data_IF_055647379497
#
_entry.id   IF_055647379497
#
_cell.length_a   1.000
_cell.length_b   1.000
_cell.length_c   1.000
_cell.angle_alpha   90.00
_cell.angle_beta   90.00
_cell.angle_gamma   90.00
#
_symmetry.space_group_name_H-M   'P 1'
#
loop_
_entity.id
_entity.type
_entity.pdbx_description
1 polymer ?
#
# COMPACT_ATOMS: atom_id res chain seq x y z
N UNK A 1 5.91 2.82 -21.61
CA UNK A 1 6.67 1.97 -22.33
C UNK A 1 5.75 0.59 -22.29
N UNK A 2 5.47 0.73 -23.20
CA UNK A 2 4.86 -1.35 -23.67
C UNK A 2 5.54 -2.38 -23.96
N UNK A 3 5.77 -3.34 -22.82
CA UNK A 3 6.35 -4.61 -22.53
C UNK A 3 5.18 -5.58 -23.10
N UNK A 4 5.51 -5.51 -24.52
CA UNK A 4 3.76 -6.56 -25.03
C UNK A 4 4.57 -7.63 -25.17
N UNK A 5 5.10 -8.29 -24.25
CA UNK A 5 5.26 -9.89 -24.02
C UNK A 5 4.20 -10.50 -23.47
N UNK A 6 4.13 -11.75 -23.54
CA UNK A 6 2.89 -12.47 -22.72
C UNK A 6 3.64 -12.98 -21.10
N UNK A 7 3.27 -12.47 -20.37
CA UNK A 7 3.52 -12.98 -18.49
C UNK A 7 4.19 -14.13 -18.61
N UNK A 8 5.85 -14.47 -18.39
CA UNK A 8 6.22 -15.56 -18.33
C UNK A 8 5.59 -16.72 -17.31
N UNK A 9 5.14 -16.17 -16.44
CA UNK A 9 4.49 -17.39 -15.29
C UNK A 9 3.00 -16.27 -15.29
N UNK A 10 2.19 -17.23 -14.59
CA UNK A 10 0.59 -17.14 -14.64
C UNK A 10 0.14 -18.02 -13.53
N UNK A 11 -1.43 -17.98 -12.79
CA UNK A 11 -1.64 -18.67 -12.08
C UNK A 11 -3.69 -18.43 -12.59
N UNK A 12 -3.99 -19.82 -12.13
CA UNK A 12 -5.07 -19.34 -11.93
C UNK A 12 -6.29 -19.21 -10.96
N UNK A 13 -6.63 -18.43 -10.65
CA UNK A 13 -6.95 -17.78 -9.21
C UNK A 13 -8.35 -18.82 -8.91
N UNK A 14 -9.06 -19.83 -9.36
CA UNK A 14 -9.98 -20.54 -8.68
C UNK A 14 -9.05 -21.88 -8.31
N UNK A 15 -8.51 -22.67 -9.45
CA UNK A 15 -7.55 -23.59 -8.78
C UNK A 15 -5.92 -23.68 -8.58
N UNK A 16 -5.88 -22.35 -8.41
CA UNK A 16 -4.17 -22.00 -8.15
C UNK A 16 -3.31 -22.97 -9.29
N UNK A 17 -3.49 -23.59 -10.05
CA UNK A 17 -2.43 -24.06 -11.01
C UNK A 17 -1.54 -22.96 -11.08
N UNK A 18 -0.67 -23.22 -11.50
CA UNK A 18 0.50 -22.31 -12.06
C UNK A 18 0.90 -22.46 -13.59
N UNK A 19 1.12 -21.44 -13.80
CA UNK A 19 1.65 -21.83 -16.01
C UNK A 19 2.74 -21.46 -15.90
N UNK A 20 3.89 -22.22 -16.79
CA UNK A 20 5.17 -21.29 -16.91
C UNK A 20 6.03 -22.22 -17.96
N UNK A 21 5.26 -21.46 -19.82
CA UNK A 21 4.68 -20.51 -19.58
C UNK A 21 3.01 -20.60 -19.39
N UNK A 22 2.28 -19.59 -19.80
CA UNK A 22 0.93 -19.79 -19.77
C UNK A 22 0.68 -20.47 -21.20
N UNK A 23 -0.47 -21.12 -21.17
CA UNK A 23 -1.19 -20.94 -22.61
C UNK A 23 -1.35 -19.74 -23.13
N UNK A 24 -1.25 -19.99 -24.85
CA UNK A 24 -1.58 -19.09 -25.93
C UNK A 24 -2.66 -17.73 -25.51
N UNK A 25 -3.84 -18.54 -24.95
CA UNK A 25 -5.35 -18.03 -24.63
C UNK A 25 -5.42 -17.61 -23.67
N UNK A 26 -4.21 -17.62 -22.16
CA UNK A 26 -4.36 -17.36 -21.35
C UNK A 26 -5.56 -17.39 -20.64
N UNK A 27 -5.94 -18.88 -20.55
CA UNK A 27 -6.84 -19.51 -19.52
C UNK A 27 -6.31 -20.85 -19.24
N UNK A 28 -7.13 -21.23 -17.76
CA UNK A 28 -6.82 -22.70 -17.18
C UNK A 28 -7.60 -23.23 -18.20
N UNK A 29 -7.16 -24.78 -18.32
CA UNK A 29 -7.34 -25.69 -18.42
C UNK A 29 -8.50 -26.59 -17.84
N UNK A 30 -8.58 -26.57 -16.63
CA UNK A 30 -9.49 -27.59 -15.33
C UNK A 30 -10.75 -26.64 -15.53
N UNK A 31 -10.80 -24.62 -15.61
CA UNK A 31 -12.29 -24.64 -15.26
C UNK A 31 -12.22 -23.53 -16.43
N UNK A 32 -11.09 -23.05 -17.29
CA UNK A 32 -11.35 -22.19 -18.16
C UNK A 32 -11.26 -20.78 -17.63
N UNK A 33 -11.30 -19.97 -16.51
CA UNK A 33 -10.81 -18.83 -16.17
C UNK A 33 -9.48 -18.39 -17.16
N UNK A 34 -9.25 -16.78 -16.80
CA UNK A 34 -8.36 -16.08 -17.37
C UNK A 34 -7.37 -15.90 -16.10
N UNK A 35 -6.05 -16.50 -16.50
CA UNK A 35 -5.23 -16.81 -15.68
C UNK A 35 -4.32 -15.19 -15.26
N UNK A 36 -4.07 -14.93 -13.66
CA UNK A 36 -3.39 -14.25 -13.17
C UNK A 36 -2.19 -13.72 -13.82
N UNK A 37 -1.41 -12.74 -14.46
CA UNK A 37 0.01 -12.60 -14.52
C UNK A 37 0.31 -12.65 -13.35
N UNK A 38 1.57 -13.43 -13.22
CA UNK A 38 2.53 -13.50 -11.74
C UNK A 38 3.69 -12.67 -12.25
N UNK A 39 3.72 -11.74 -10.99
CA UNK A 39 5.50 -10.82 -11.37
C UNK A 39 6.63 -11.71 -11.45
N UNK A 40 7.75 -10.94 -11.70
CA UNK A 40 9.21 -11.34 -11.83
C UNK A 40 9.61 -11.26 -10.60
N UNK A 41 9.18 -9.67 -9.97
CA UNK A 41 9.85 -9.32 -8.85
C UNK A 41 10.98 -10.03 -7.74
N UNK A 42 12.09 -10.04 -8.31
CA UNK A 42 13.24 -10.08 -6.97
C UNK A 42 13.00 -11.73 -6.57
N UNK A 43 12.13 -12.67 -7.41
CA UNK A 43 12.28 -14.22 -6.72
C UNK A 43 11.71 -14.18 -5.24
N UNK A 44 10.91 -13.80 -4.73
CA UNK A 44 10.38 -13.56 -3.59
C UNK A 44 9.07 -14.61 -3.48
N UNK A 45 9.37 -15.22 -2.74
CA UNK A 45 8.45 -17.14 -2.63
C UNK A 45 7.03 -16.84 -2.01
N UNK A 46 6.83 -15.19 -1.76
CA UNK A 46 5.16 -15.74 -1.12
C UNK A 46 4.51 -15.24 -2.68
N UNK A 47 4.96 -14.80 -4.27
CA UNK A 47 4.59 -14.42 -4.78
C UNK A 47 3.76 -16.08 -5.60
N UNK A 48 2.43 -15.84 -5.98
CA UNK A 48 1.64 -17.21 -6.00
C UNK A 48 0.73 -17.89 -5.15
N UNK A 49 1.16 -17.35 -3.74
CA UNK A 49 0.41 -18.30 -2.60
C UNK A 49 -0.82 -17.06 -2.01
N UNK A 50 -1.36 -17.58 -1.16
CA UNK A 50 -2.59 -16.98 -0.46
C UNK A 50 -2.39 -16.44 0.78
N UNK A 51 -2.24 -15.08 1.38
CA UNK A 51 -2.33 -14.67 2.32
C UNK A 51 -3.49 -14.46 2.85
N UNK A 52 -3.90 -14.57 3.95
CA UNK A 52 -5.02 -14.78 4.70
C UNK A 52 -6.35 -15.47 4.84
N UNK A 53 -5.60 -16.71 3.50
CA UNK A 53 -6.92 -17.18 2.87
C UNK A 53 -8.08 -16.45 1.46
N UNK A 54 -7.41 -15.25 1.54
CA UNK A 54 -8.22 -14.58 0.81
C UNK A 54 -7.55 -13.81 -0.20
N UNK A 55 -6.54 -13.43 -0.04
CA UNK A 55 -5.32 -12.84 -1.16
C UNK A 55 -4.53 -13.30 -2.10
N UNK A 56 -4.52 -13.27 -3.19
CA UNK A 56 -3.57 -14.06 -4.50
C UNK A 56 -2.43 -12.95 -4.17
N UNK A 57 -1.45 -13.09 -3.83
CA UNK A 57 -0.03 -12.83 -4.31
C UNK A 57 0.43 -12.31 -5.71
N UNK A 58 0.55 -11.78 -6.36
CA UNK A 58 0.51 -11.67 -8.04
C UNK A 58 1.97 -10.82 -8.13
N UNK A 59 2.31 -10.15 -7.18
CA UNK A 59 3.28 -9.05 -7.61
C UNK A 59 4.02 -8.30 -6.75
N UNK A 60 5.38 -8.10 -6.64
CA UNK A 60 4.89 -6.63 -5.82
C UNK A 60 5.50 -5.43 -6.37
N UNK A 61 4.54 -4.67 -5.45
CA UNK A 61 4.35 -2.99 -6.02
C UNK A 61 5.87 -2.41 -5.43
N UNK A 62 5.87 -2.61 -4.08
CA UNK A 62 7.37 -2.05 -3.62
C UNK A 62 7.56 -2.27 -2.36
N UNK A 63 9.09 -1.91 -1.52
CA UNK A 63 9.09 -2.83 -0.85
C UNK A 63 10.26 -1.39 0.33
N UNK A 64 9.96 -1.79 1.73
CA UNK A 64 10.32 -0.44 2.14
C UNK A 64 10.81 -1.08 3.86
N UNK A 65 11.04 -0.12 4.95
CA UNK A 65 11.45 -0.66 5.98
C UNK A 65 10.40 -1.52 7.18
N UNK A 66 9.16 -0.56 6.85
CA UNK A 66 8.23 -1.33 7.04
C UNK A 66 7.57 -2.15 6.75
N UNK A 67 8.03 -3.13 5.28
CA UNK A 67 7.35 -4.28 5.10
C UNK A 67 7.07 -4.07 3.27
N UNK A 68 6.69 -5.10 2.39
CA UNK A 68 6.28 -5.41 1.47
C UNK A 68 4.84 -4.85 0.99
N UNK A 69 4.47 -4.00 -0.12
CA UNK A 69 3.46 -4.00 -0.55
C UNK A 69 3.13 -4.86 -1.95
N UNK A 70 2.17 -5.65 -1.98
CA UNK A 70 2.00 -6.41 -3.23
C UNK A 70 1.23 -6.17 -3.55
N UNK A 71 0.75 -6.30 -5.14
CA UNK A 71 -0.51 -6.67 -6.04
C UNK A 71 -0.63 -8.09 -5.53
N UNK A 72 -2.16 -7.59 -5.16
CA UNK A 72 -3.00 -9.09 -4.78
C UNK A 72 -3.99 -9.06 -5.96
N UNK A 73 -4.87 -10.58 -5.80
CA UNK A 73 -6.56 -10.52 -6.53
C UNK A 73 -7.01 -11.12 -4.95
N UNK A 74 -8.13 -10.46 -4.86
CA UNK A 74 -8.93 -10.55 -3.73
C UNK A 74 -10.23 -11.67 -4.21
N UNK A 75 -9.90 -12.82 -3.64
CA UNK A 75 -10.28 -14.01 -4.17
C UNK A 75 -11.96 -14.13 -4.52
N UNK A 76 -12.42 -13.32 -3.14
CA UNK A 76 -14.23 -13.84 -3.28
C UNK A 76 -14.47 -12.50 -3.88
N UNK A 77 -14.16 -11.84 -4.23
CA UNK A 77 -14.66 -10.44 -4.85
C UNK A 77 -13.61 -10.31 -6.14
N UNK A 78 -13.30 -11.19 -6.88
CA UNK A 78 -12.87 -10.77 -8.11
C UNK A 78 -12.25 -9.73 -8.81
N UNK A 79 -11.09 -8.83 -7.78
CA UNK A 79 -10.63 -7.22 -8.08
C UNK A 79 -9.15 -8.04 -7.32
N UNK A 80 -8.30 -6.64 -8.28
CA UNK A 80 -7.40 -6.35 -7.67
C UNK A 80 -6.93 -5.12 -6.40
N UNK A 81 -6.35 -5.59 -5.32
CA UNK A 81 -6.38 -4.51 -4.24
C UNK A 81 -4.57 -4.43 -4.29
N UNK A 82 -3.77 -3.40 -3.39
CA UNK A 82 -3.22 -3.47 -2.71
C UNK A 82 -2.63 -4.10 -1.56
N UNK A 83 -1.84 -5.31 -1.07
CA UNK A 83 -2.06 -5.82 0.17
C UNK A 83 -0.50 -5.22 0.83
N UNK A 84 -0.01 -4.62 1.77
CA UNK A 84 0.90 -4.54 2.78
C UNK A 84 0.98 -4.85 3.67
N UNK A 85 2.33 -6.07 3.55
CA UNK A 85 3.05 -6.94 4.85
C UNK A 85 3.73 -6.34 5.83
N UNK A 86 3.23 -6.63 6.93
CA UNK A 86 4.18 -5.67 7.97
C UNK A 86 4.86 -6.89 8.67
N UNK A 87 6.15 -6.53 9.10
CA UNK A 87 6.72 -7.99 9.54
C UNK A 87 7.13 -7.04 11.35
N UNK A 88 6.30 -7.43 11.94
CA UNK A 88 6.73 -6.62 13.37
C UNK A 88 8.02 -7.33 13.81
N UNK A 89 9.08 -6.59 14.26
CA UNK A 89 10.53 -6.67 15.02
C UNK A 89 10.09 -6.67 16.06
N UNK A 90 10.72 -7.13 17.07
CA UNK A 90 10.80 -6.64 18.81
C UNK A 90 10.57 -7.84 19.99
N UNK A 91 10.34 -7.36 20.85
CA UNK A 91 9.73 -8.17 22.27
C UNK A 91 8.02 -7.94 22.30
N UNK A 92 7.83 -7.04 21.88
CA UNK A 92 6.21 -6.40 22.19
C UNK A 92 5.46 -6.82 21.24
N UNK A 93 5.61 -8.33 20.68
CA UNK A 93 4.81 -8.15 19.54
C UNK A 93 2.64 -7.61 19.13
N UNK A 94 2.54 -8.25 20.88
CA UNK A 94 1.20 -8.10 20.97
C UNK A 94 0.99 -6.74 21.43
N UNK A 95 1.57 -5.97 21.74
CA UNK A 95 1.12 -4.69 21.90
C UNK A 95 1.49 -3.86 20.61
N UNK A 96 2.21 -4.06 19.74
CA UNK A 96 2.13 -4.02 18.50
C UNK A 96 0.62 -4.14 17.39
N UNK A 97 0.13 -5.56 17.46
CA UNK A 97 -1.12 -5.88 17.27
C UNK A 97 -2.23 -5.15 17.22
N UNK A 98 -2.13 -4.77 18.33
CA UNK A 98 -3.43 -4.36 19.21
C UNK A 98 -3.19 -2.72 18.62
N UNK A 99 -2.40 -1.85 18.61
CA UNK A 99 -1.96 -0.72 18.40
C UNK A 99 -2.52 -0.77 16.71
N UNK A 100 -1.85 -1.47 15.98
CA UNK A 100 -1.93 -1.76 14.49
C UNK A 100 -3.44 -2.16 14.32
N UNK A 101 -4.09 -2.64 14.97
CA UNK A 101 -5.71 -2.87 14.89
C UNK A 101 -6.50 -1.73 15.09
N UNK A 102 -5.90 -0.76 16.25
CA UNK A 102 -6.71 0.08 16.51
C UNK A 102 -6.33 1.32 15.78
N UNK A 103 -5.48 1.46 15.00
CA UNK A 103 -5.20 2.76 13.66
C UNK A 103 -5.87 2.10 12.72
N UNK A 104 -5.78 0.81 12.55
CA UNK A 104 -6.62 0.70 10.94
C UNK A 104 -8.20 0.89 11.07
N UNK A 105 -8.77 0.39 12.45
CA UNK A 105 -10.28 0.57 12.34
C UNK A 105 -10.15 2.06 12.46
N UNK A 106 -9.58 3.39 12.63
CA UNK A 106 -9.37 4.80 12.75
C UNK A 106 -9.46 5.09 11.42
N UNK A 107 -8.34 4.71 10.54
CA UNK A 107 -8.30 4.74 8.89
C UNK A 107 -9.78 3.98 8.03
N UNK A 108 -10.01 2.48 8.59
CA UNK A 108 -10.96 2.55 7.89
C UNK A 108 -12.39 2.96 7.85
N UNK A 109 -12.49 3.64 9.04
CA UNK A 109 -13.91 5.05 9.26
C UNK A 109 -14.20 5.94 8.16
N UNK A 110 -12.94 6.43 8.24
CA UNK A 110 -13.04 7.70 6.70
C UNK A 110 -13.30 7.08 5.95
N UNK A 111 -14.06 8.14 5.09
CA UNK A 111 -14.89 7.82 3.57
C UNK A 111 -14.27 8.94 2.98
N UNK A 112 -13.24 10.08 2.99
CA UNK A 112 -13.15 11.19 1.94
C UNK A 112 -12.73 10.29 1.13
N UNK A 113 -12.82 10.71 -0.47
CA UNK A 113 -12.01 10.58 -1.75
C UNK A 113 -10.62 10.54 -1.79
N UNK A 114 -10.05 11.34 -0.77
CA UNK A 114 -8.24 12.04 -0.67
C UNK A 114 -8.11 11.06 0.13
N UNK A 115 -9.30 10.15 1.08
CA UNK A 115 -8.14 9.08 1.80
C UNK A 115 -7.88 7.47 1.35
N UNK A 116 -6.76 6.79 1.74
CA UNK A 116 -6.94 5.53 1.51
C UNK A 116 -8.15 4.64 2.02
N UNK A 117 -8.09 4.36 0.97
CA UNK A 117 -9.38 3.42 1.49
C UNK A 117 -8.76 2.02 2.05
N UNK A 118 -8.91 1.30 3.29
CA UNK A 118 -8.86 0.47 3.57
C UNK A 118 -9.94 -0.67 3.38
N UNK A 119 -9.48 -2.00 3.41
CA UNK A 119 -10.88 -3.02 2.95
C UNK A 119 -10.50 -3.79 4.12
N UNK A 120 -9.74 -4.37 4.55
CA UNK A 120 -9.81 -5.42 5.57
C UNK A 120 -7.90 -5.44 6.37
N UNK A 121 -7.88 -5.57 7.39
CA UNK A 121 -6.56 -6.10 7.84
C UNK A 121 -6.62 -7.44 8.88
N UNK A 122 -5.59 -7.85 8.99
CA UNK A 122 -5.17 -9.45 10.18
C UNK A 122 -3.75 -9.63 10.29
N UNK A 123 -3.70 -10.90 10.49
CA UNK A 123 -2.47 -11.66 10.79
C UNK A 123 -2.43 -12.73 9.79
N UNK A 124 -1.49 -12.81 9.72
CA UNK A 124 -0.89 -14.42 8.85
C UNK A 124 -0.51 -15.22 9.76
N UNK A 125 -0.39 -16.77 9.45
CA UNK A 125 0.28 -17.54 10.40
C UNK A 125 1.47 -17.52 10.30
N UNK A 126 2.46 -16.66 9.92
CA UNK A 126 3.89 -16.38 9.70
C UNK A 126 3.65 -15.26 11.20
N UNK A 127 2.68 -14.77 11.99
CA UNK A 127 2.72 -13.76 12.63
C UNK A 127 2.74 -12.24 12.19
N UNK A 128 2.99 -12.03 10.79
CA UNK A 128 2.93 -11.16 10.00
C UNK A 128 2.08 -10.31 10.33
N UNK A 129 1.61 -9.43 9.83
CA UNK A 129 0.21 -8.43 10.10
C UNK A 129 -0.12 -7.72 8.38
N UNK A 130 -0.70 -7.76 7.97
CA UNK A 130 -1.85 -7.23 6.28
C UNK A 130 -2.35 -6.39 6.79
N UNK A 131 -2.57 -5.82 5.74
CA UNK A 131 -3.10 -4.60 5.41
C UNK A 131 -3.88 -5.09 3.87
N UNK A 132 -5.24 -4.96 3.72
CA UNK A 132 -6.01 -4.86 2.34
C UNK A 132 -6.40 -3.42 2.29
N UNK A 133 -5.81 -2.99 0.78
CA UNK A 133 -6.27 -1.68 0.40
C UNK A 133 -6.43 -1.45 -0.77
N UNK A 134 -7.36 -0.29 -1.17
CA UNK A 134 -7.47 0.22 -2.66
C UNK A 134 -5.78 -0.08 -3.58
N UNK A 135 -6.33 -0.33 -4.44
CA UNK A 135 -4.97 -0.17 -5.43
C UNK A 135 -5.00 0.97 -6.09
N UNK A 136 -3.51 1.82 -5.92
CA UNK A 136 -3.93 3.31 -6.08
C UNK A 136 -2.95 3.16 -7.99
N UNK A 137 -3.07 3.71 -8.66
CA UNK A 137 -2.82 3.93 -10.30
C UNK A 137 -2.04 4.90 -10.29
N UNK A 138 -1.64 5.85 -9.29
CA UNK A 138 -0.67 7.19 -8.92
C UNK A 138 0.89 6.71 -8.68
N UNK A 139 1.28 7.90 -8.90
CA UNK A 139 2.80 7.81 -8.29
C UNK A 139 2.94 8.73 -6.95
N UNK A 140 3.87 8.28 -6.01
CA UNK A 140 4.13 8.86 -5.00
C UNK A 140 4.78 10.38 -5.09
N UNK A 141 4.15 11.24 -4.42
CA UNK A 141 4.46 12.78 -5.13
C UNK A 141 6.02 13.43 -4.71
N UNK A 142 6.44 12.50 -4.09
CA UNK A 142 8.23 12.24 -3.26
C UNK A 142 9.01 12.23 -4.93
N UNK A 143 8.68 11.21 -5.24
CA UNK A 143 8.78 10.66 -6.59
C UNK A 143 8.78 11.74 -7.96
N UNK A 144 7.85 12.19 -7.93
CA UNK A 144 7.42 13.06 -9.04
C UNK A 144 8.44 14.43 -8.52
N UNK A 145 8.06 15.31 -7.39
CA UNK A 145 9.26 15.90 -7.20
C UNK A 145 11.06 15.76 -7.32
N UNK A 146 11.18 14.92 -7.35
CA UNK A 146 12.54 14.58 -7.66
C UNK A 146 12.53 14.52 -9.35
N UNK A 147 11.75 13.97 -10.02
CA UNK A 147 11.88 14.16 -11.75
C UNK A 147 11.46 15.56 -11.91
N UNK A 148 10.95 15.92 -11.46
CA UNK A 148 10.58 17.72 -12.31
C UNK A 148 10.58 18.64 -11.83
N UNK A 149 11.05 18.65 -10.16
CA UNK A 149 11.74 19.48 -9.24
C UNK A 149 10.33 20.01 -8.70
N UNK A 150 9.49 20.81 -9.12
CA UNK A 150 8.72 21.55 -8.27
C UNK A 150 7.59 21.02 -9.06
N UNK A 151 6.13 21.64 -8.88
CA UNK A 151 5.01 21.39 -9.32
C UNK A 151 4.73 22.45 -10.02
N UNK A 152 3.17 22.46 -10.60
CA UNK A 152 2.95 24.06 -11.00
C UNK A 152 2.26 24.66 -9.63
N UNK A 153 1.98 26.02 -9.83
CA UNK A 153 1.26 26.30 -8.30
C UNK A 153 -0.30 25.81 -8.87
N UNK A 154 -1.09 25.83 -9.77
CA UNK A 154 -2.01 25.09 -9.87
C UNK A 154 -2.46 24.22 -9.10
N UNK A 155 -0.94 22.86 -9.93
CA UNK A 155 -1.62 21.38 -9.25
C UNK A 155 -0.79 21.46 -7.60
N UNK A 156 -0.14 21.99 -7.08
CA UNK A 156 0.33 22.55 -6.00
C UNK A 156 -1.08 22.78 -5.15
N UNK A 157 -1.82 23.79 -5.54
CA UNK A 157 -3.13 24.37 -5.04
C UNK A 157 -3.77 23.43 -4.86
N UNK A 158 -4.21 22.31 -5.90
CA UNK A 158 -5.24 21.19 -6.04
C UNK A 158 -4.27 20.06 -5.10
N UNK A 159 -2.84 19.78 -4.96
CA UNK A 159 -3.37 18.70 -3.57
C UNK A 159 -3.37 19.17 -2.46
N UNK A 160 -2.74 20.55 -2.26
CA UNK A 160 -3.04 20.90 -1.14
C UNK A 160 -4.44 21.03 -0.79
N UNK A 161 -5.44 21.28 -1.63
CA UNK A 161 -6.97 21.07 -1.18
C UNK A 161 -7.35 19.29 -1.01
N UNK A 162 -7.07 18.53 -1.89
CA UNK A 162 -7.52 17.08 -1.73
C UNK A 162 -6.54 16.85 -0.06
N UNK A 163 -5.36 17.20 -0.06
CA UNK A 163 -4.80 16.76 0.94
C UNK A 163 -5.96 17.28 2.32
N UNK A 164 -5.73 18.91 2.30
CA UNK A 164 -6.90 19.22 3.81
C UNK A 164 -8.47 18.58 3.53
N UNK A 165 -8.96 18.27 2.60
CA UNK A 165 -10.26 17.41 2.84
C UNK A 165 -10.12 16.54 3.40
N UNK A 166 -8.78 15.49 3.06
CA UNK A 166 -8.67 13.95 3.95
C UNK A 166 -7.82 14.69 5.69
N UNK A 167 -7.77 15.32 5.49
CA UNK A 167 -7.21 16.01 6.98
C UNK A 167 -8.56 16.42 7.76
N UNK A 168 -9.25 16.73 7.26
CA UNK A 168 -10.27 18.05 7.81
C UNK A 168 -11.27 16.81 7.74
N UNK A 169 -11.90 15.65 7.29
CA UNK A 169 -12.33 14.26 7.99
C UNK A 169 -11.57 13.86 8.79
N UNK A 170 -10.53 13.18 9.23
CA UNK A 170 -9.67 12.94 9.76
C UNK A 170 -9.84 13.39 11.27
N UNK A 171 -9.40 14.56 11.20
CA UNK A 171 -9.61 15.45 12.61
C UNK A 171 -10.73 15.70 12.94
N UNK A 172 -11.99 15.79 11.94
CA UNK A 172 -13.34 15.81 12.80
C UNK A 172 -13.69 14.47 13.64
N UNK A 173 -13.01 13.05 13.04
CA UNK A 173 -13.07 12.06 13.97
C UNK A 173 -12.13 11.96 15.19
N UNK A 174 -11.34 13.03 15.26
CA UNK A 174 -10.35 12.70 16.58
C UNK A 174 -9.26 12.22 16.21
N UNK A 175 -8.47 11.94 14.49
CA UNK A 175 -7.39 11.14 13.87
C UNK A 175 -6.59 12.22 13.24
N UNK A 176 -5.48 12.23 13.96
CA UNK A 176 -4.39 12.78 13.68
C UNK A 176 -3.07 12.17 12.79
N UNK A 177 -3.03 12.28 11.62
CA UNK A 177 -1.94 11.74 10.78
C UNK A 177 -0.63 11.59 11.32
N UNK A 178 0.05 12.13 11.61
CA UNK A 178 1.44 12.78 11.87
C UNK A 178 2.57 12.36 11.41
N UNK A 179 2.39 12.31 10.14
CA UNK A 179 3.93 11.92 9.43
C UNK A 179 3.24 12.37 7.74
N UNK A 180 2.52 13.74 7.53
CA UNK A 180 2.22 14.44 6.39
C UNK A 180 3.62 14.84 5.69
N UNK A 181 4.05 13.91 4.31
CA UNK A 181 4.95 14.04 3.93
C UNK A 181 4.96 13.65 2.29
N UNK A 182 5.72 14.18 1.29
CA UNK A 182 5.19 13.94 -0.11
C UNK A 182 5.52 12.41 -0.62
N UNK A 183 5.95 11.73 0.45
CA UNK A 183 6.14 10.27 0.40
C UNK A 183 4.72 9.75 0.37
N UNK A 184 3.91 10.22 1.43
CA UNK A 184 2.56 9.72 2.10
C UNK A 184 1.39 10.24 1.01
N UNK A 185 1.94 11.18 -0.18
CA UNK A 185 0.56 11.56 -1.08
C UNK A 185 1.17 10.68 -2.54
N UNK A 186 -0.43 10.20 -3.15
CA UNK A 186 -0.12 9.69 -4.36
C UNK A 186 -0.79 10.26 -5.63
N UNK A 187 -0.31 10.71 -6.20
CA UNK A 187 -1.02 11.51 -7.27
C UNK A 187 -1.59 10.90 -8.13
N UNK A 188 -2.60 10.42 -8.79
CA UNK A 188 -3.43 9.43 -9.39
C UNK A 188 -3.76 10.70 -10.51
N UNK A 189 -4.60 10.35 -11.56
CA UNK A 189 -5.45 10.64 -12.77
C UNK A 189 -6.62 9.95 -12.57
N UNK A 190 -7.78 10.30 -12.43
CA UNK A 190 -9.05 9.75 -12.55
C UNK A 190 -9.38 9.31 -14.13
N UNK A 191 -10.22 8.38 -14.40
CA UNK A 191 -10.59 8.37 -15.74
C UNK A 191 -10.98 10.16 -16.72
N UNK A 192 -11.60 10.66 -15.73
CA UNK A 192 -11.62 12.10 -16.34
C UNK A 192 -10.55 13.04 -16.85
N UNK A 193 -9.39 12.51 -16.20
CA UNK A 193 -7.91 12.92 -16.80
C UNK A 193 -7.55 14.02 -15.45
N UNK A 194 -8.71 14.40 -14.53
CA UNK A 194 -8.40 15.53 -13.77
C UNK A 194 -7.16 14.66 -12.41
N UNK A 195 -6.03 15.63 -12.34
CA UNK A 195 -5.54 14.98 -10.64
C UNK A 195 -6.17 14.95 -9.85
N UNK A 196 -6.01 13.78 -9.44
CA UNK A 196 -6.57 13.19 -7.90
C UNK A 196 -5.36 13.07 -7.06
N UNK A 197 -5.63 13.19 -5.49
CA UNK A 197 -4.52 12.57 -4.50
C UNK A 197 -5.53 12.18 -3.35
N UNK A 198 -4.36 11.05 -3.09
CA UNK A 198 -5.15 10.18 -1.89
C UNK A 198 -3.95 10.29 -1.00
N UNK A 199 -4.21 10.75 -0.08
CA UNK A 199 -3.37 10.57 1.55
C UNK A 199 -3.14 8.90 1.74
N UNK A 200 -1.97 8.83 2.12
CA UNK A 200 -1.64 7.52 2.63
C UNK A 200 -1.18 7.66 4.27
N UNK A 201 -2.01 6.25 4.73
CA UNK A 201 -1.27 6.02 6.01
C UNK A 201 -1.86 6.79 7.48
N UNK A 202 -2.36 7.20 7.91
CA UNK A 202 -3.23 7.79 9.09
C UNK A 202 -1.97 6.98 10.52
N UNK A 203 -0.81 6.95 10.57
CA UNK A 203 -0.01 5.98 11.63
C UNK A 203 0.21 5.07 12.12
N UNK A 204 0.28 4.16 10.88
CA UNK A 204 0.45 2.64 10.60
C UNK A 204 2.09 2.85 10.91
N UNK A 205 2.45 3.85 10.39
CA UNK A 205 3.96 3.87 10.40
C UNK A 205 4.64 4.13 11.67
N UNK A 206 3.90 4.92 12.23
CA UNK A 206 4.73 5.24 13.50
C UNK A 206 4.35 4.15 14.60
N UNK A 207 3.52 3.33 14.55
CA UNK A 207 3.07 2.29 15.40
C UNK A 207 4.63 1.41 15.47
N UNK A 208 5.23 1.40 13.95
CA UNK A 208 6.40 0.44 14.11
C UNK A 208 7.36 1.12 14.63
N UNK A 209 7.86 2.34 14.49
CA UNK A 209 8.95 3.01 14.86
C UNK A 209 8.75 3.49 16.61
N UNK A 210 7.42 3.27 16.77
CA UNK A 210 7.69 2.98 18.88
C UNK A 210 7.84 2.43 18.91
N UNK A 211 8.06 0.91 18.17
CA UNK A 211 8.32 -0.27 18.91
C UNK A 211 10.00 -0.85 18.60
N UNK A 212 10.54 -0.29 17.73
CA UNK A 212 11.88 -0.10 17.67
C UNK A 212 12.51 1.05 18.47
N UNK A 213 12.70 0.15 20.08
CA UNK A 213 13.42 1.42 20.87
C UNK A 213 15.14 2.19 20.15
N UNK A 214 15.50 1.64 18.91
CA UNK A 214 16.05 2.52 18.44
C UNK A 214 15.42 3.42 17.22
N UNK A 215 15.40 4.46 18.04
CA UNK A 215 14.98 6.00 16.89
C UNK A 215 16.76 6.36 16.42
N UNK A 216 17.24 5.69 16.56
CA UNK A 216 18.32 6.21 15.59
C UNK A 216 19.12 5.69 14.44
N UNK A 217 18.25 4.21 14.22
CA UNK A 217 19.64 3.62 13.42
C UNK A 217 18.27 3.36 11.82
N UNK A 218 18.99 4.16 11.17
CA UNK A 218 18.60 4.10 9.28
C UNK A 218 17.95 5.60 9.21
N UNK A 219 18.44 5.97 8.01
CA UNK A 219 18.02 7.48 7.16
C UNK A 219 16.84 7.79 6.52
N UNK A 220 15.71 7.03 7.01
CA UNK A 220 14.69 7.71 6.49
C UNK A 220 14.28 8.56 7.66
N UNK A 221 14.63 8.71 8.93
CA UNK A 221 13.88 9.32 10.16
C UNK A 221 14.62 10.99 9.42
N UNK A 222 15.82 11.00 9.22
CA UNK A 222 16.14 12.27 8.48
C UNK A 222 15.53 13.18 7.71
N UNK A 223 14.70 12.29 6.48
CA UNK A 223 14.46 12.99 5.98
C UNK A 223 12.42 13.23 6.30
N UNK A 224 12.39 12.70 7.17
CA UNK A 224 10.99 12.94 7.73
C UNK A 224 10.83 13.98 8.88
N UNK A 225 11.98 14.26 9.69
CA UNK A 225 11.94 15.84 10.40
C UNK A 225 11.97 16.78 9.58
N UNK A 226 11.77 16.74 8.39
CA UNK A 226 12.00 17.99 7.73
C UNK A 226 10.78 18.69 7.01
N UNK A 227 9.65 17.43 7.61
CA UNK A 227 7.77 17.96 7.85
C UNK A 227 7.66 17.32 9.14
N UNK A 228 7.92 17.33 9.94
CA UNK A 228 7.33 17.43 11.60
C UNK A 228 7.56 18.67 11.94
N UNK A 229 6.20 18.97 12.53
CA UNK A 229 5.92 20.26 13.69
C UNK A 229 7.22 19.84 15.19
N UNK A 230 7.38 21.43 15.35
CA UNK A 230 8.25 21.50 16.30
C UNK A 230 8.08 20.80 17.59
N UNK A 231 6.89 20.80 18.05
CA UNK A 231 6.27 20.17 19.45
C UNK A 231 6.07 18.35 18.84
N UNK A 232 6.29 17.85 17.67
CA UNK A 232 6.88 16.43 17.44
C UNK A 232 8.07 16.01 17.45
N UNK A 233 9.07 16.89 17.98
CA UNK A 233 10.82 16.58 17.89
C UNK A 233 11.09 17.06 19.35
N UNK A 234 10.55 17.79 19.97
CA UNK A 234 10.46 18.21 21.55
C UNK A 234 9.79 17.15 22.05
#
# INVERSE_FOLDING_TARGET
MTATGLPRRAVCPTCLRRYEPPPAAARCHDDGQPLLPLGEADGDPRIGTIAGERYLLLDVLGEGGMGVVYLAWQLQMARYVALKTLHPTGPNRDGLERRFLREVRATASLRSPHTLTVFDSGKLPSGDLYLAMERLHGAPLDRLLRLEGKLSPALARLVGLHVCRSLSEAHGAGIVHRDIKPANLVLERLPSGEPHVKVLDFGIAKLLDDASTDLTSTGSTLGSIAYMSPEQID
#
